data_IF_234296083848
#
_entry.id   IF_234296083848
#
_cell.length_a   1.000
_cell.length_b   1.000
_cell.length_c   1.000
_cell.angle_alpha   90.00
_cell.angle_beta   90.00
_cell.angle_gamma   90.00
#
_symmetry.space_group_name_H-M   'P 1'
#
loop_
_entity.id
_entity.type
_entity.pdbx_description
1 polymer ?
#
# COMPACT_ATOMS: atom_id res chain seq x y z
N UNK A 1 6.95 6.19 -19.05
CA UNK A 1 6.80 5.07 -18.03
C UNK A 1 7.63 5.51 -17.03
N UNK A 2 8.44 6.71 -17.47
CA UNK A 2 9.51 7.48 -16.30
C UNK A 2 8.72 7.73 -15.32
N UNK A 3 7.71 8.34 -15.50
CA UNK A 3 6.49 8.76 -14.33
C UNK A 3 5.99 7.89 -13.45
N UNK A 4 5.04 7.10 -14.49
CA UNK A 4 4.77 5.77 -13.95
C UNK A 4 5.82 4.55 -12.91
N UNK A 5 6.85 4.78 -12.97
CA UNK A 5 7.79 3.78 -12.52
C UNK A 5 8.68 4.87 -11.23
N UNK A 6 8.70 6.08 -11.33
CA UNK A 6 8.92 6.73 -10.22
C UNK A 6 7.63 7.04 -9.18
N UNK A 7 6.86 7.03 -9.75
CA UNK A 7 5.61 6.37 -8.59
C UNK A 7 5.53 5.59 -7.97
N UNK A 8 5.68 4.68 -8.75
CA UNK A 8 5.54 3.07 -7.99
C UNK A 8 6.99 2.55 -6.87
N UNK A 9 7.84 3.62 -7.64
CA UNK A 9 8.90 2.97 -5.99
C UNK A 9 8.81 3.86 -5.53
N UNK A 10 8.76 5.58 -5.32
CA UNK A 10 7.93 6.38 -4.30
C UNK A 10 6.96 5.88 -3.30
N UNK A 11 6.28 5.16 -4.13
CA UNK A 11 4.98 4.09 -3.22
C UNK A 11 5.40 3.04 -2.37
N UNK A 12 6.57 2.25 -3.18
CA UNK A 12 6.75 0.73 -2.61
C UNK A 12 7.79 1.38 -1.27
N UNK A 13 8.64 2.34 -1.41
CA UNK A 13 9.60 3.00 -0.19
C UNK A 13 8.45 3.54 1.15
N UNK A 14 7.58 4.24 0.49
CA UNK A 14 6.74 4.85 1.33
C UNK A 14 5.54 3.59 2.37
N UNK A 15 5.51 2.74 1.65
CA UNK A 15 4.51 1.27 2.13
C UNK A 15 5.84 0.86 2.93
N UNK A 16 6.68 0.19 2.77
CA UNK A 16 7.65 -0.69 3.13
C UNK A 16 7.93 0.13 5.03
N UNK A 17 8.21 0.91 4.10
CA UNK A 17 8.94 2.11 5.83
C UNK A 17 7.42 2.13 6.75
N UNK A 18 6.05 2.62 6.26
CA UNK A 18 4.96 2.53 7.23
C UNK A 18 4.64 1.14 7.39
N UNK A 19 4.83 0.21 7.22
CA UNK A 19 4.77 -1.11 7.63
C UNK A 19 5.92 -1.84 8.89
N UNK A 20 7.11 -1.05 8.49
CA UNK A 20 8.49 -1.46 9.39
C UNK A 20 7.85 -0.72 10.85
N UNK A 21 7.27 0.93 10.67
CA UNK A 21 7.22 1.81 11.67
C UNK A 21 5.52 1.51 12.27
N UNK A 22 5.21 0.62 11.74
CA UNK A 22 3.50 0.83 12.48
C UNK A 22 2.91 -0.49 12.74
N UNK A 23 3.47 -1.75 12.30
CA UNK A 23 2.83 -2.91 12.21
C UNK A 23 3.99 -3.77 13.28
N UNK A 24 3.65 -4.25 14.48
CA UNK A 24 4.58 -4.75 15.44
C UNK A 24 4.98 -5.73 14.84
N UNK A 25 6.23 -6.24 15.31
CA UNK A 25 7.56 -6.95 14.80
C UNK A 25 6.93 -8.62 14.83
N UNK A 26 6.20 -8.91 15.76
CA UNK A 26 5.86 -10.48 15.81
C UNK A 26 4.73 -10.44 14.88
N UNK A 27 4.24 -9.64 14.30
CA UNK A 27 3.23 -9.42 13.15
C UNK A 27 3.37 -9.31 11.78
N UNK A 28 4.55 -8.81 11.81
CA UNK A 28 4.93 -7.88 10.52
C UNK A 28 4.98 -9.12 9.16
N UNK A 29 5.48 -10.23 9.52
CA UNK A 29 5.78 -11.41 8.46
C UNK A 29 4.13 -11.65 8.04
N UNK A 30 3.43 -11.80 8.83
CA UNK A 30 1.86 -12.21 8.66
C UNK A 30 1.11 -11.20 8.02
N UNK A 31 1.52 -9.51 8.37
CA UNK A 31 0.55 -8.80 7.25
C UNK A 31 1.04 -8.68 5.98
N UNK A 32 2.55 -8.87 5.82
CA UNK A 32 2.98 -8.58 4.46
C UNK A 32 2.95 -10.24 3.68
N UNK A 33 2.51 -11.65 4.40
CA UNK A 33 2.18 -12.64 3.88
C UNK A 33 0.78 -12.18 2.86
N UNK A 34 -0.04 -11.90 4.16
CA UNK A 34 -1.26 -11.79 3.20
C UNK A 34 -1.54 -10.27 1.89
N UNK A 35 -0.94 -9.51 2.36
CA UNK A 35 -0.69 -7.99 1.30
C UNK A 35 -0.01 -9.18 0.09
N UNK A 36 0.85 -9.93 0.16
CA UNK A 36 1.89 -10.60 -1.04
C UNK A 36 0.61 -11.58 -1.86
N UNK A 37 -0.40 -12.24 -0.66
CA UNK A 37 -1.24 -13.17 -1.69
C UNK A 37 -2.18 -12.48 -2.12
N UNK A 38 -2.65 -11.64 -1.49
CA UNK A 38 -3.21 -10.51 -2.22
C UNK A 38 -3.25 -10.01 -3.77
N UNK A 39 -1.66 -9.65 -3.56
CA UNK A 39 -1.18 -9.19 -4.68
C UNK A 39 -1.12 -10.53 -5.62
N UNK A 40 -0.95 -11.26 -5.36
CA UNK A 40 -0.37 -12.69 -6.43
C UNK A 40 -2.13 -13.11 -7.14
N UNK A 41 -3.08 -12.75 -6.18
CA UNK A 41 -4.20 -13.24 -6.70
C UNK A 41 -4.71 -11.91 -7.64
N UNK A 42 -4.76 -10.81 -7.51
CA UNK A 42 -4.99 -10.08 -8.00
C UNK A 42 -4.90 -9.93 -8.97
N UNK A 43 -3.37 -9.51 -9.59
CA UNK A 43 -2.97 -9.52 -10.96
C UNK A 43 -3.03 -10.53 -11.80
N UNK A 44 -3.03 -11.76 -11.55
CA UNK A 44 -3.52 -13.10 -12.83
C UNK A 44 -4.81 -12.42 -13.18
N UNK A 45 -5.65 -12.12 -12.17
CA UNK A 45 -7.42 -11.67 -12.31
C UNK A 45 -7.05 -10.65 -13.14
N UNK A 46 -6.95 -9.28 -12.73
CA UNK A 46 -6.41 -8.41 -13.42
C UNK A 46 -6.38 -8.79 -14.89
N UNK A 47 -5.20 -9.19 -15.40
CA UNK A 47 -4.86 -9.53 -16.59
C UNK A 47 -5.79 -10.25 -17.41
N UNK A 48 -6.24 -11.13 -17.09
CA UNK A 48 -7.32 -11.98 -17.68
C UNK A 48 -8.81 -11.42 -17.67
N UNK A 49 -9.50 -10.55 -16.93
CA UNK A 49 -10.64 -9.61 -16.96
C UNK A 49 -10.13 -8.65 -17.89
N UNK A 50 -8.94 -7.70 -18.15
CA UNK A 50 -8.96 -6.74 -19.11
C UNK A 50 -9.00 -6.86 -20.54
N UNK A 51 -8.31 -8.57 -20.72
CA UNK A 51 -8.92 -8.26 -22.28
C UNK A 51 -10.06 -8.79 -22.54
N UNK A 52 -10.86 -9.46 -21.97
CA UNK A 52 -12.23 -9.08 -22.88
C UNK A 52 -13.30 -8.07 -22.29
N UNK A 53 -12.86 -7.11 -21.11
CA UNK A 53 -13.67 -6.04 -21.12
C UNK A 53 -13.34 -5.51 -22.05
N UNK A 54 -11.76 -5.02 -22.54
CA UNK A 54 -11.62 -4.27 -23.38
C UNK A 54 -11.84 -4.50 -24.96
N UNK A 55 -12.41 -5.72 -25.07
CA UNK A 55 -13.06 -6.09 -26.51
C UNK A 55 -14.19 -5.52 -26.06
N UNK A 56 -15.34 -5.80 -25.63
CA UNK A 56 -16.85 -5.81 -25.35
C UNK A 56 -17.32 -4.12 -25.07
N UNK A 57 -16.21 -3.34 -24.38
CA UNK A 57 -16.68 -2.05 -23.75
C UNK A 57 -15.73 -0.84 -24.70
N UNK A 58 -14.72 -1.54 -25.57
CA UNK A 58 -13.33 -0.64 -25.95
C UNK A 58 -12.58 -0.33 -25.22
N UNK A 59 -11.28 -0.16 -25.83
CA UNK A 59 -9.94 0.12 -24.86
C UNK A 59 -9.95 0.89 -24.30
N UNK A 60 -10.65 2.74 -24.61
CA UNK A 60 -10.80 3.97 -24.03
C UNK A 60 -11.51 4.06 -22.59
N UNK A 61 -12.84 3.33 -23.12
CA UNK A 61 -13.30 2.99 -22.14
C UNK A 61 -13.12 2.45 -20.67
N UNK A 62 -12.07 1.41 -21.08
CA UNK A 62 -11.52 0.53 -20.59
C UNK A 62 -10.46 1.29 -19.70
N UNK A 63 -9.32 1.66 -20.19
CA UNK A 63 -8.13 2.44 -19.80
C UNK A 63 -9.13 3.70 -18.62
N UNK A 64 -10.01 4.30 -19.02
CA UNK A 64 -10.50 5.30 -18.11
C UNK A 64 -11.30 4.43 -17.10
N UNK A 65 -12.22 3.20 -16.85
CA UNK A 65 -12.65 2.46 -15.68
C UNK A 65 -11.17 2.25 -14.65
N UNK A 66 -10.21 1.29 -15.75
CA UNK A 66 -9.34 1.15 -14.73
C UNK A 66 -8.28 2.21 -13.56
N UNK A 67 -8.69 3.52 -14.79
CA UNK A 67 -7.98 4.46 -13.76
C UNK A 67 -8.75 5.05 -12.98
N UNK A 68 -10.34 4.96 -12.94
CA UNK A 68 -11.22 5.34 -12.44
C UNK A 68 -11.12 4.65 -10.93
N UNK A 69 -11.19 3.00 -11.06
CA UNK A 69 -11.18 2.38 -9.91
C UNK A 69 -10.13 2.25 -9.13
N UNK A 70 -8.51 2.49 -9.82
CA UNK A 70 -7.31 2.79 -8.81
C UNK A 70 -7.84 4.10 -8.27
N UNK A 71 -8.34 5.06 -8.21
CA UNK A 71 -8.52 6.45 -8.10
C UNK A 71 -9.73 6.24 -6.97
N UNK A 72 -10.47 5.68 -7.17
CA UNK A 72 -11.83 5.51 -6.11
C UNK A 72 -10.63 4.78 -4.73
N UNK A 73 -9.94 3.78 -4.85
CA UNK A 73 -9.67 2.94 -4.19
C UNK A 73 -8.41 4.06 -2.76
N UNK A 74 -7.71 4.84 -3.55
CA UNK A 74 -6.86 5.64 -3.28
C UNK A 74 -7.82 6.92 -2.42
N UNK A 75 -8.91 7.45 -3.13
CA UNK A 75 -9.55 8.31 -2.17
C UNK A 75 -10.87 7.39 -0.65
N UNK A 76 -10.72 6.37 -1.24
CA UNK A 76 -11.15 5.57 0.02
C UNK A 76 -10.41 5.20 0.96
N UNK A 77 -9.04 4.92 0.86
CA UNK A 77 -7.86 4.97 1.43
C UNK A 77 -7.55 6.17 2.43
N UNK A 78 -7.87 7.45 1.63
CA UNK A 78 -7.78 9.06 2.33
C UNK A 78 -8.64 9.35 3.04
N UNK A 79 -9.70 8.78 2.85
CA UNK A 79 -11.26 8.90 3.62
C UNK A 79 -11.07 8.39 5.10
N UNK A 80 -10.08 7.71 5.10
CA UNK A 80 -9.79 7.07 6.47
C UNK A 80 -8.87 8.30 7.23
N UNK A 81 -9.30 8.84 8.41
CA UNK A 81 -8.27 9.59 9.01
C UNK A 81 -7.02 8.98 9.66
N UNK A 82 -6.81 7.83 10.10
CA UNK A 82 -5.79 6.97 10.59
C UNK A 82 -4.75 7.10 9.33
N UNK A 83 -5.23 7.02 8.34
CA UNK A 83 -4.48 7.26 7.22
C UNK A 83 -4.11 8.44 6.69
N UNK A 84 -5.02 9.63 6.79
CA UNK A 84 -4.41 11.11 6.46
C UNK A 84 -3.42 11.64 7.77
N UNK A 85 -3.89 11.31 8.79
CA UNK A 85 -2.95 11.46 10.09
C UNK A 85 -1.42 10.34 10.46
N UNK A 86 -1.53 9.33 9.72
CA UNK A 86 -0.33 8.79 10.01
C UNK A 86 1.02 9.16 9.78
N UNK A 87 1.93 9.39 10.91
CA UNK A 87 2.88 10.01 11.13
C UNK A 87 4.16 8.95 11.22
N UNK A 88 5.49 9.60 10.24
CA UNK A 88 6.53 8.84 10.60
C UNK A 88 7.09 8.83 12.17
N UNK A 89 7.16 7.27 12.71
CA UNK A 89 7.73 7.36 13.60
C UNK A 89 9.21 7.97 13.75
N UNK A 90 9.29 9.03 15.05
CA UNK A 90 10.52 9.71 15.58
C UNK A 90 11.70 9.00 16.27
N UNK A 91 12.62 8.58 15.89
CA UNK A 91 13.66 8.19 16.87
C UNK A 91 13.04 8.27 18.71
N UNK A 92 12.63 9.48 18.91
CA UNK A 92 12.52 9.55 20.59
C UNK A 92 11.48 8.95 20.90
N UNK A 93 10.45 8.36 20.12
CA UNK A 93 9.23 7.23 20.84
C UNK A 93 10.27 5.53 21.13
N UNK A 94 11.36 5.88 20.84
CA UNK A 94 11.83 4.55 21.30
C UNK A 94 11.87 4.79 23.09
N UNK A 95 11.36 3.73 23.61
CA UNK A 95 11.52 3.72 25.19
C UNK A 95 12.36 3.98 25.82
N UNK A 96 12.62 4.47 26.94
CA UNK A 96 14.43 5.44 27.05
C UNK A 96 14.21 4.20 28.08
N UNK A 97 15.63 3.27 28.05
CA UNK A 97 15.75 1.88 28.33
C UNK A 97 15.44 2.51 30.16
N UNK A 98 14.89 2.03 30.82
CA UNK A 98 14.69 2.35 32.41
C UNK A 98 15.82 2.07 33.21
N UNK A 99 16.23 3.53 33.45
CA UNK A 99 17.79 3.92 34.01
C UNK A 99 17.06 2.91 35.62
N UNK A 100 17.48 1.70 35.40
CA UNK A 100 17.57 0.75 36.38
C UNK A 100 18.78 1.67 37.64
N UNK A 101 17.85 2.75 38.77
CA UNK A 101 18.77 3.11 40.11
C UNK A 101 18.78 2.01 40.77
N UNK A 102 19.86 1.52 40.31
CA UNK A 102 20.94 0.77 41.20
C UNK A 102 21.13 1.62 42.63
N UNK A 103 20.94 1.16 43.66
CA UNK A 103 20.70 1.91 45.31
C UNK A 103 22.48 2.34 45.69
#
# INVERSE_FOLDING_TARGET
MFVAGLMLEQFGVAWETSMQEHVPADRLARVYSYDMVGSFIAMPLGEVAVGPVAHEIGLGVTLIGTGTVATLAVVGMLSSREVRTLRHRLPEDVPRPVTESVP
#
